data_IF_342564004186
#
_entry.id   IF_342564004186
#
_cell.length_a   1.000
_cell.length_b   1.000
_cell.length_c   1.000
_cell.angle_alpha   90.00
_cell.angle_beta   90.00
_cell.angle_gamma   90.00
#
_symmetry.space_group_name_H-M   'P 1'
#
loop_
_entity.id
_entity.type
_entity.pdbx_description
1 polymer ?
#
# COMPACT_ATOMS: atom_id res chain seq x y z
N UNK A 1 9.58 19.36 -28.64
CA UNK A 1 10.71 18.41 -27.05
C UNK A 1 9.71 18.63 -26.27
N UNK A 2 9.11 17.59 -25.64
CA UNK A 2 8.09 17.42 -24.31
C UNK A 2 9.08 17.65 -22.94
N UNK A 3 9.39 19.25 -22.46
CA UNK A 3 10.33 19.08 -21.15
C UNK A 3 9.33 19.72 -20.53
N UNK A 4 9.34 18.23 -19.62
CA UNK A 4 8.73 17.79 -18.12
C UNK A 4 9.48 18.46 -17.35
N UNK A 5 10.27 19.80 -17.29
CA UNK A 5 10.77 20.79 -16.60
C UNK A 5 10.64 20.49 -15.60
N UNK A 6 11.88 20.10 -14.47
CA UNK A 6 12.26 20.09 -13.59
C UNK A 6 11.19 19.47 -12.41
N UNK A 7 11.01 18.65 -12.49
CA UNK A 7 10.02 18.23 -11.21
C UNK A 7 10.77 17.10 -10.52
N UNK A 8 11.83 16.98 -9.84
CA UNK A 8 12.71 16.10 -9.45
C UNK A 8 11.51 15.05 -8.48
N UNK A 9 10.99 13.88 -8.52
CA UNK A 9 10.70 13.26 -7.69
C UNK A 9 11.30 12.00 -7.01
N UNK A 10 11.38 12.21 -5.64
CA UNK A 10 12.34 11.35 -5.11
C UNK A 10 10.75 10.33 -4.01
N UNK A 11 11.46 9.07 -4.53
CA UNK A 11 11.03 7.81 -3.96
C UNK A 11 11.75 7.13 -2.95
N UNK A 12 11.00 6.69 -1.79
CA UNK A 12 11.26 6.31 -0.86
C UNK A 12 10.48 4.84 -0.32
N UNK A 13 11.23 3.81 0.31
CA UNK A 13 10.67 2.68 0.58
C UNK A 13 11.15 1.82 1.61
N UNK A 14 10.38 1.97 2.77
CA UNK A 14 10.78 1.10 4.25
C UNK A 14 9.76 -0.24 4.21
N UNK A 15 10.24 -1.32 3.76
CA UNK A 15 9.68 -2.78 4.49
C UNK A 15 10.11 -3.13 5.47
N UNK A 16 9.14 -3.50 6.63
CA UNK A 16 9.87 -3.84 7.88
C UNK A 16 9.09 -5.20 7.86
N UNK A 17 9.16 -6.14 8.13
CA UNK A 17 9.18 -7.87 8.52
C UNK A 17 9.13 -8.54 9.57
N UNK A 18 7.91 -8.29 10.19
CA UNK A 18 7.95 -8.41 11.88
C UNK A 18 7.85 -10.34 12.23
N UNK A 19 7.44 -11.03 11.71
CA UNK A 19 7.52 -12.17 11.49
C UNK A 19 6.95 -12.54 10.15
N UNK A 20 6.59 -14.22 10.15
CA UNK A 20 5.69 -14.91 9.22
C UNK A 20 4.37 -14.41 9.19
N UNK A 21 3.64 -13.91 10.38
CA UNK A 21 2.08 -13.71 10.24
C UNK A 21 2.00 -12.00 10.24
N UNK A 22 3.25 -10.51 9.83
CA UNK A 22 3.07 -9.72 10.01
C UNK A 22 3.93 -9.17 9.48
N UNK A 23 3.76 -8.16 8.65
CA UNK A 23 4.61 -7.45 7.82
C UNK A 23 3.50 -5.86 7.76
N UNK A 24 4.88 -4.67 7.90
CA UNK A 24 4.65 -3.46 7.95
C UNK A 24 5.54 -2.64 6.68
N UNK A 25 4.87 -2.13 5.54
CA UNK A 25 5.54 -1.63 4.11
C UNK A 25 4.93 -0.29 4.18
N UNK A 26 5.91 0.70 4.00
CA UNK A 26 5.64 2.03 3.87
C UNK A 26 6.45 2.80 3.12
N UNK A 27 5.86 3.07 1.85
CA UNK A 27 6.39 3.60 0.75
C UNK A 27 5.65 5.88 0.67
N UNK A 28 7.13 6.30 0.26
CA UNK A 28 7.00 7.39 0.28
C UNK A 28 7.18 7.99 -1.27
N UNK A 29 7.01 9.20 -1.51
CA UNK A 29 7.18 9.95 -2.58
C UNK A 29 7.37 11.71 -2.07
N UNK A 30 8.05 12.31 -2.68
CA UNK A 30 8.39 13.70 -2.42
C UNK A 30 8.97 13.88 -3.55
N UNK A 31 7.91 15.03 -4.15
CA UNK A 31 8.54 15.79 -5.38
C UNK A 31 8.55 17.35 -5.38
N UNK A 32 9.86 17.87 -5.92
CA UNK A 32 10.22 19.41 -5.94
C UNK A 32 8.85 20.45 -5.98
N UNK A 33 7.85 20.13 -6.54
CA UNK A 33 7.09 20.79 -7.02
C UNK A 33 6.59 21.13 -4.84
N UNK A 34 6.64 20.48 -4.03
CA UNK A 34 5.89 20.68 -2.78
C UNK A 34 4.88 19.36 -2.73
N UNK A 35 4.49 18.62 -3.66
CA UNK A 35 3.91 17.43 -3.42
C UNK A 35 4.53 16.21 -3.35
N UNK A 36 3.78 15.64 -1.71
CA UNK A 36 3.76 14.65 -1.16
C UNK A 36 3.24 13.12 -1.46
N UNK A 37 3.48 12.05 -1.50
CA UNK A 37 2.51 10.77 -1.10
C UNK A 37 3.12 10.11 -0.08
N UNK A 38 2.24 9.23 0.79
CA UNK A 38 2.60 8.49 1.89
C UNK A 38 1.45 7.22 1.58
N UNK A 39 2.09 5.93 1.54
CA UNK A 39 1.22 4.85 1.00
C UNK A 39 1.59 3.96 2.22
N UNK A 40 1.09 3.69 2.92
CA UNK A 40 1.37 2.65 4.39
C UNK A 40 0.55 1.31 4.50
N UNK A 41 1.02 0.30 3.88
CA UNK A 41 0.37 -0.91 3.26
C UNK A 41 0.91 -1.98 5.12
N UNK A 42 -0.18 -2.58 6.02
CA UNK A 42 -0.38 -3.20 6.60
C UNK A 42 -0.74 -4.70 6.14
N UNK A 43 -0.18 -5.87 6.66
CA UNK A 43 -0.54 -7.59 6.19
C UNK A 43 -0.16 -8.24 7.26
N UNK A 44 -1.47 -8.31 7.43
CA UNK A 44 -1.06 -9.99 8.93
C UNK A 44 -1.66 -11.08 8.38
N UNK A 45 -1.00 -12.21 7.95
CA UNK A 45 -1.27 -13.55 7.74
C UNK A 45 -1.75 -14.26 8.83
N UNK A 46 -2.66 -14.54 8.79
CA UNK A 46 -3.71 -16.01 9.79
C UNK A 46 -2.94 -16.68 10.00
N UNK A 47 -2.33 -17.53 11.23
CA UNK A 47 -1.86 -18.83 11.46
C UNK A 47 -2.27 -19.96 11.10
N UNK A 48 -1.21 -21.14 10.37
CA UNK A 48 -1.58 -22.23 9.84
C UNK A 48 -2.28 -21.86 8.22
N UNK A 49 -2.12 -20.63 7.64
CA UNK A 49 -2.38 -20.41 6.37
C UNK A 49 -4.28 -20.63 5.87
N UNK A 50 -5.42 -19.84 7.30
CA UNK A 50 -6.63 -19.79 6.68
C UNK A 50 -6.85 -18.60 6.45
N UNK A 51 -5.74 -17.91 6.00
CA UNK A 51 -6.30 -16.69 5.12
C UNK A 51 -4.94 -15.28 5.65
N UNK A 52 -5.06 -14.54 5.08
CA UNK A 52 -4.87 -13.29 5.75
C UNK A 52 -5.47 -11.90 5.30
N UNK A 53 -4.78 -10.33 6.28
CA UNK A 53 -5.54 -9.50 6.12
C UNK A 53 -4.55 -8.69 5.70
N UNK A 54 -5.29 -7.75 4.65
CA UNK A 54 -4.36 -6.35 4.36
C UNK A 54 -4.74 -5.18 4.20
N UNK A 55 -4.28 -4.26 4.84
CA UNK A 55 -4.64 -2.53 4.69
C UNK A 55 -3.77 -1.89 3.90
N UNK A 56 -3.91 -1.30 3.08
CA UNK A 56 -2.98 0.26 2.71
C UNK A 56 -3.95 1.40 3.16
N UNK A 57 -3.28 1.99 3.74
CA UNK A 57 -4.15 3.55 3.53
C UNK A 57 -2.41 4.38 2.83
N UNK A 58 -3.11 5.30 1.92
CA UNK A 58 -2.34 6.42 1.22
C UNK A 58 -3.00 7.93 1.52
N UNK A 59 -2.26 8.78 2.13
CA UNK A 59 -2.27 9.83 1.73
C UNK A 59 -1.46 10.66 0.70
N UNK A 60 -1.94 11.76 0.44
CA UNK A 60 -1.48 12.31 -0.75
C UNK A 60 -1.77 13.89 -0.80
N UNK A 61 -0.77 14.43 -0.90
CA UNK A 61 -0.68 16.01 -0.52
C UNK A 61 -0.28 16.63 -1.61
N UNK A 62 -0.70 17.10 -2.84
CA UNK A 62 -0.19 17.80 -4.26
C UNK A 62 -0.25 19.15 -4.12
N UNK A 63 0.85 19.72 -4.11
CA UNK A 63 0.74 21.25 -4.96
C UNK A 63 0.08 21.66 -5.90
N UNK A 64 0.31 22.71 -6.22
CA UNK A 64 -0.11 23.25 -7.48
C UNK A 64 0.42 22.78 -8.64
N UNK A 65 0.99 22.07 -8.91
CA UNK A 65 1.89 21.67 -10.32
C UNK A 65 2.19 20.09 -10.58
N UNK A 66 1.35 19.19 -10.00
CA UNK A 66 1.36 17.55 -10.55
C UNK A 66 -0.09 17.67 -10.34
N UNK A 67 -0.33 17.27 -11.97
CA UNK A 67 -1.96 16.78 -11.68
C UNK A 67 -1.86 15.08 -11.61
N UNK A 68 -1.53 15.32 -10.13
CA UNK A 68 -2.24 14.18 -9.45
C UNK A 68 -3.31 14.31 -8.57
N UNK A 69 -4.02 13.16 -8.11
CA UNK A 69 -5.20 13.49 -7.61
C UNK A 69 -5.06 13.54 -6.41
N UNK A 70 -5.60 14.83 -5.15
CA UNK A 70 -5.19 14.97 -3.98
C UNK A 70 -6.41 12.90 -3.49
N UNK A 71 -5.61 12.21 -3.50
CA UNK A 71 -6.51 11.25 -2.39
C UNK A 71 -6.24 10.58 -1.49
N UNK A 72 -6.68 10.39 -0.43
CA UNK A 72 -6.88 9.39 0.91
C UNK A 72 -7.76 8.51 0.45
N UNK A 73 -7.29 7.29 0.18
CA UNK A 73 -7.98 5.77 0.38
C UNK A 73 -7.24 5.29 1.31
N UNK A 74 -8.23 4.22 2.18
CA UNK A 74 -7.85 3.27 2.86
C UNK A 74 -8.68 2.26 2.30
N UNK A 75 -7.80 1.15 1.62
CA UNK A 75 -7.98 -0.10 1.28
C UNK A 75 -7.91 -1.24 2.59
N UNK A 76 -8.92 -1.99 2.27
CA UNK A 76 -8.81 -3.02 3.65
C UNK A 76 -9.22 -4.16 2.76
N UNK A 77 -8.76 -5.54 2.39
CA UNK A 77 -8.30 -6.64 1.91
C UNK A 77 -8.57 -7.49 3.19
N UNK A 78 -9.69 -8.90 2.90
CA UNK A 78 -9.37 -10.20 3.34
C UNK A 78 -8.92 -11.19 2.15
N UNK A 79 -8.28 -12.00 2.67
CA UNK A 79 -8.27 -13.39 1.99
C UNK A 79 -8.26 -14.56 3.15
N UNK A 80 -9.20 -15.22 2.50
CA UNK A 80 -9.68 -16.51 3.26
C UNK A 80 -9.79 -17.79 2.46
N UNK A 81 -8.87 -18.83 3.49
CA UNK A 81 -9.03 -20.14 2.22
C UNK A 81 -9.91 -20.83 3.19
N UNK A 82 -11.11 -20.56 2.10
CA UNK A 82 -12.56 -21.60 2.63
C UNK A 82 -12.06 -22.97 2.03
N UNK A 83 -10.81 -23.67 1.60
CA UNK A 83 -10.90 -25.29 1.53
C UNK A 83 -10.54 -25.71 3.01
N UNK A 84 -10.01 -24.93 3.79
CA UNK A 84 -9.34 -24.73 5.30
C UNK A 84 -10.95 -24.74 6.16
N UNK A 85 -11.59 -23.66 5.55
CA UNK A 85 -13.12 -23.09 6.61
C UNK A 85 -13.90 -23.83 6.23
N UNK A 86 -14.03 -23.88 5.45
CA UNK A 86 -15.62 -25.44 4.67
C UNK A 86 -14.80 -26.19 3.82
N UNK A 87 -14.24 -27.32 4.45
CA UNK A 87 -13.91 -28.41 3.39
C UNK A 87 -14.82 -29.30 2.80
N UNK A 88 -16.31 -29.07 3.54
CA UNK A 88 -17.18 -29.63 2.16
C UNK A 88 -17.84 -29.00 1.36
N UNK A 89 -17.04 -28.07 0.95
CA UNK A 89 -17.51 -27.10 -0.33
C UNK A 89 -16.47 -27.26 -1.49
N UNK A 90 -15.94 -28.88 -1.32
CA UNK A 90 -14.85 -29.11 -2.22
C UNK A 90 -15.03 -30.73 -2.36
N UNK A 91 -16.45 -31.24 -2.87
CA UNK A 91 -16.59 -32.76 -2.97
C UNK A 91 -16.58 -32.89 -4.58
#
# INVERSE_FOLDING_TARGET
>A
LHGFDTNGVNETEANVIFNDAFSFNQQGLLATDGSWQSTSTFNMSLPDGYGNLWGSRQYSSIGNALPMQQNDYVTIGANANLRKIAPFLGT
#
